data_IF_822201549937
#
_entry.id   IF_822201549937
#
_cell.length_a   1.000
_cell.length_b   1.000
_cell.length_c   1.000
_cell.angle_alpha   90.00
_cell.angle_beta   90.00
_cell.angle_gamma   90.00
#
_symmetry.space_group_name_H-M   'P 1'
#
loop_
_entity.id
_entity.type
_entity.pdbx_description
1 polymer ?
#
# COMPACT_ATOMS: atom_id res chain seq x y z
N UNK A 1 -24.49 18.12 -7.69
CA UNK A 1 -24.18 17.19 -7.68
C UNK A 1 -23.56 16.46 -6.60
N UNK A 2 -24.61 15.11 -6.81
CA UNK A 2 -24.57 14.44 -5.58
C UNK A 2 -22.87 13.37 -5.47
N UNK A 3 -21.84 13.95 -4.39
CA UNK A 3 -20.43 13.41 -4.23
C UNK A 3 -20.53 12.13 -3.81
N UNK A 4 -19.62 10.97 -3.83
CA UNK A 4 -19.53 9.64 -3.37
C UNK A 4 -19.39 10.15 -2.10
N UNK A 5 -20.14 9.95 -0.95
CA UNK A 5 -19.03 10.03 0.53
C UNK A 5 -18.02 8.95 0.54
N UNK A 6 -16.94 9.53 1.08
CA UNK A 6 -15.24 9.20 1.62
C UNK A 6 -15.54 7.91 2.68
N UNK A 7 -14.97 6.86 2.59
CA UNK A 7 -14.66 5.83 3.47
C UNK A 7 -13.68 6.09 4.33
N UNK A 8 -14.43 6.01 6.44
CA UNK A 8 -12.53 5.88 6.82
C UNK A 8 -11.99 5.04 6.69
N UNK A 9 -10.82 5.39 6.62
CA UNK A 9 -9.45 4.14 6.38
C UNK A 9 -8.46 3.87 7.70
N UNK A 10 -8.68 4.93 8.52
CA UNK A 10 -7.89 5.42 9.58
C UNK A 10 -9.41 5.04 10.78
N UNK A 11 -8.70 4.66 12.13
CA UNK A 11 -9.56 4.03 13.72
C UNK A 11 -9.14 5.16 14.60
N UNK A 12 -8.05 5.85 14.14
CA UNK A 12 -7.70 6.96 15.07
C UNK A 12 -6.89 6.50 16.32
N UNK A 13 -5.13 7.35 16.19
CA UNK A 13 -3.96 6.42 16.39
C UNK A 13 -2.43 6.31 15.64
N UNK A 14 -3.34 6.07 14.79
CA UNK A 14 -2.09 5.82 13.87
C UNK A 14 -0.71 6.79 13.62
N UNK A 15 0.45 6.63 13.76
CA UNK A 15 1.42 7.63 13.43
C UNK A 15 1.42 8.05 12.21
N UNK A 16 0.98 9.30 11.57
CA UNK A 16 1.21 10.11 10.50
C UNK A 16 2.26 10.43 10.18
N UNK A 17 3.30 11.05 10.97
CA UNK A 17 4.82 11.45 10.96
C UNK A 17 5.84 10.15 10.12
N UNK A 18 5.53 8.88 9.86
CA UNK A 18 6.45 7.91 9.29
C UNK A 18 5.77 8.40 7.97
N UNK A 19 5.13 8.59 7.23
CA UNK A 19 4.40 9.26 5.73
C UNK A 19 3.34 7.86 5.16
N UNK A 20 3.62 6.77 6.38
CA UNK A 20 2.46 5.09 6.00
C UNK A 20 1.81 4.96 6.97
N UNK A 21 0.66 4.15 6.95
CA UNK A 21 0.08 3.59 7.55
C UNK A 21 -0.16 1.59 7.45
N UNK A 22 0.29 0.74 7.99
CA UNK A 22 -0.49 -0.49 7.94
C UNK A 22 -1.99 -0.53 8.27
N UNK A 23 -3.09 -0.44 7.45
CA UNK A 23 -4.09 -0.81 7.70
C UNK A 23 -4.66 -2.02 7.88
N UNK A 24 -4.01 -3.14 7.18
CA UNK A 24 -4.33 -4.77 7.40
C UNK A 24 -3.14 -5.31 7.40
N UNK A 25 -2.81 -6.34 8.39
CA UNK A 25 -1.69 -7.32 8.22
C UNK A 25 -2.13 -8.41 7.42
N UNK A 26 -1.22 -9.28 6.99
CA UNK A 26 -1.24 -10.34 5.90
C UNK A 26 0.08 -10.89 5.46
N UNK A 27 0.31 -11.96 5.02
CA UNK A 27 1.19 -12.48 4.89
C UNK A 27 1.43 -13.03 3.76
N UNK A 28 0.59 -13.46 2.61
CA UNK A 28 0.98 -14.23 1.28
C UNK A 28 1.13 -12.65 0.07
N UNK A 29 0.79 -11.46 0.52
CA UNK A 29 0.75 -10.25 -0.81
C UNK A 29 0.84 -9.00 0.15
N UNK A 30 1.63 -8.12 -0.52
CA UNK A 30 1.76 -6.67 -0.17
C UNK A 30 0.39 -5.69 -0.98
N UNK A 31 -0.61 -5.17 -0.69
CA UNK A 31 -0.89 -4.12 -1.54
C UNK A 31 -0.65 -2.87 -0.97
N UNK A 32 0.43 -2.07 -1.56
CA UNK A 32 0.73 -0.78 -1.38
C UNK A 32 0.12 0.03 -1.79
N UNK A 33 -0.76 1.31 -1.01
CA UNK A 33 -2.05 2.05 -2.04
C UNK A 33 -1.84 3.49 -1.82
N UNK A 34 -2.13 4.13 -2.35
CA UNK A 34 -2.15 5.67 -2.17
C UNK A 34 -3.52 6.50 -2.84
N UNK A 35 -3.76 7.25 -1.79
CA UNK A 35 -4.98 8.03 -1.99
C UNK A 35 -6.24 7.57 -2.14
N UNK A 36 -6.80 7.75 -2.75
CA UNK A 36 -8.47 7.78 -3.82
C UNK A 36 -8.10 5.99 -3.39
N UNK A 37 -7.11 5.19 -3.57
CA UNK A 37 -6.90 4.00 -3.85
C UNK A 37 -6.74 2.79 -2.82
N UNK A 38 -6.69 3.68 -1.74
CA UNK A 38 -6.98 2.81 -0.60
C UNK A 38 -7.96 2.05 -0.12
N UNK A 39 -9.05 2.66 -0.73
CA UNK A 39 -10.55 2.31 -0.10
C UNK A 39 -10.78 1.34 -1.04
N UNK A 40 -10.32 1.05 -2.58
CA UNK A 40 -10.16 -0.44 -3.59
C UNK A 40 -9.27 -1.25 -2.98
N UNK A 41 -8.37 -0.96 -2.57
CA UNK A 41 -7.15 -2.08 -1.67
C UNK A 41 -7.53 -2.55 -0.73
N UNK A 42 -8.03 -1.95 0.33
CA UNK A 42 -9.02 -2.86 0.93
C UNK A 42 -9.89 -3.70 0.61
N UNK A 43 -10.79 -3.05 -0.32
CA UNK A 43 -11.80 -4.08 -0.67
C UNK A 43 -11.36 -5.27 -1.50
N UNK A 44 -10.42 -5.14 -2.24
CA UNK A 44 -9.69 -6.24 -2.95
C UNK A 44 -8.65 -7.34 -2.12
N UNK A 45 -8.48 -6.81 -0.75
CA UNK A 45 -8.19 -7.78 0.30
C UNK A 45 -8.81 -8.37 0.67
N UNK A 46 -10.47 -7.66 0.97
CA UNK A 46 -11.43 -8.35 1.59
C UNK A 46 -11.87 -9.51 1.06
N UNK A 47 -11.94 -9.28 -0.81
CA UNK A 47 -12.40 -10.22 -1.66
C UNK A 47 -11.27 -11.57 -2.10
N UNK A 48 -10.15 -11.55 -1.59
CA UNK A 48 -8.95 -12.24 -1.69
C UNK A 48 -9.13 -13.06 -0.64
N UNK A 49 -9.13 -12.31 0.58
CA UNK A 49 -9.16 -13.39 2.13
C UNK A 49 -10.23 -14.20 1.98
N UNK A 50 -11.37 -13.25 1.29
CA UNK A 50 -12.67 -14.66 1.01
C UNK A 50 -12.27 -16.15 0.40
N UNK A 51 -11.05 -16.14 -0.49
CA UNK A 51 -10.32 -16.79 -1.46
C UNK A 51 -9.42 -17.64 -0.73
N UNK A 52 -9.13 -16.96 0.38
CA UNK A 52 -7.50 -17.89 1.18
C UNK A 52 -6.45 -17.17 1.11
N UNK A 53 -6.30 -15.97 0.94
CA UNK A 53 -5.58 -15.51 0.49
C UNK A 53 -5.09 -13.88 1.33
N UNK A 54 -4.30 -14.31 2.24
CA UNK A 54 -3.86 -13.35 3.42
C UNK A 54 -3.11 -11.71 3.00
N UNK A 55 -3.79 -10.90 2.69
CA UNK A 55 -3.26 -9.46 2.07
C UNK A 55 -3.02 -8.42 3.46
N UNK A 56 -1.83 -7.97 3.25
CA UNK A 56 -1.38 -6.65 3.95
C UNK A 56 -1.69 -5.75 3.12
N UNK A 57 -2.09 -4.45 3.50
CA UNK A 57 -2.24 -3.25 2.85
C UNK A 57 -2.16 -2.33 3.65
N UNK A 58 -1.10 -1.60 3.13
CA UNK A 58 0.19 -0.32 3.58
C UNK A 58 -0.79 0.75 2.62
N UNK A 59 -1.50 1.83 3.41
CA UNK A 59 -1.14 3.12 2.47
C UNK A 59 0.04 4.14 2.79
N UNK A 60 0.47 4.51 1.78
CA UNK A 60 1.77 4.75 1.22
C UNK A 60 1.19 6.85 0.91
N UNK A 61 1.07 7.24 1.57
CA UNK A 61 0.53 8.99 1.72
C UNK A 61 2.25 9.74 1.39
N UNK A 62 3.23 9.37 1.67
CA UNK A 62 4.44 10.25 1.56
C UNK A 62 4.77 9.36 0.99
N UNK A 63 4.90 9.68 -0.73
CA UNK A 63 5.82 9.13 -1.45
C UNK A 63 7.33 9.21 -2.01
N UNK A 64 7.32 10.67 -1.47
CA UNK A 64 8.94 11.75 -1.09
C UNK A 64 9.25 12.41 0.45
N UNK A 65 9.60 12.08 0.72
CA UNK A 65 10.65 10.95 0.52
C UNK A 65 10.29 9.55 1.01
N UNK A 66 10.48 8.50 0.96
CA UNK A 66 9.79 7.16 1.39
C UNK A 66 10.28 6.99 2.37
N UNK A 67 9.80 6.15 3.68
CA UNK A 67 10.08 6.10 4.90
C UNK A 67 11.05 4.63 4.91
N UNK A 68 12.42 4.52 5.96
CA UNK A 68 13.31 3.92 5.81
C UNK A 68 12.34 2.24 5.93
N UNK A 69 11.26 1.91 6.90
CA UNK A 69 10.57 0.91 7.07
C UNK A 69 10.06 0.18 6.08
N UNK A 70 9.91 1.10 4.87
CA UNK A 70 9.35 0.28 3.49
C UNK A 70 9.68 -0.88 2.76
N UNK A 71 11.14 -0.97 2.78
CA UNK A 71 11.25 -2.15 2.43
C UNK A 71 11.31 -3.42 3.15
N UNK A 72 11.55 -3.48 4.59
CA UNK A 72 11.35 -4.25 5.07
C UNK A 72 9.58 -4.73 5.41
N UNK A 73 8.75 -3.83 5.29
CA UNK A 73 7.47 -4.35 4.95
C UNK A 73 7.24 -5.02 3.97
N UNK A 74 7.88 -4.69 2.67
CA UNK A 74 7.36 -5.15 1.27
C UNK A 74 8.63 -6.51 0.83
N UNK A 75 9.09 -6.57 2.02
CA UNK A 75 10.63 -7.88 1.54
C UNK A 75 9.79 -9.62 1.77
N UNK A 76 9.99 -10.45 1.29
CA UNK A 76 9.95 -11.44 1.23
C UNK A 76 8.21 -12.31 0.35
N UNK A 77 7.45 -10.94 -0.01
CA UNK A 77 6.37 -11.72 -0.50
C UNK A 77 5.96 -10.57 -1.73
N UNK A 78 5.18 -11.36 -2.84
CA UNK A 78 4.84 -10.28 -3.96
C UNK A 78 4.30 -8.85 -3.77
N UNK A 79 4.49 -7.48 -4.39
CA UNK A 79 3.75 -6.43 -3.86
C UNK A 79 3.00 -6.10 -5.02
N UNK A 80 1.88 -5.23 -4.48
CA UNK A 80 1.37 -5.07 -6.01
C UNK A 80 0.47 -3.40 -5.69
N UNK A 81 1.28 -2.18 -6.74
CA UNK A 81 1.65 -0.79 -6.09
C UNK A 81 -0.08 -0.36 -6.81
N UNK A 82 -0.91 0.13 -5.95
CA UNK A 82 -2.38 0.62 -6.80
C UNK A 82 -2.72 2.21 -6.48
N UNK A 83 -2.35 2.62 -7.44
CA UNK A 83 -2.39 4.38 -7.53
C UNK A 83 -3.64 4.77 -8.69
N UNK A 84 -4.08 5.85 -8.26
CA UNK A 84 -4.15 6.89 -9.71
C UNK A 84 -3.84 7.77 -10.05
N UNK A 85 -2.63 7.67 -10.59
CA UNK A 85 -1.33 8.48 -10.94
C UNK A 85 -0.81 7.67 -12.09
N UNK A 86 -0.28 8.51 -13.39
CA UNK A 86 0.50 7.99 -14.75
C UNK A 86 1.39 6.82 -13.90
N UNK A 87 1.45 5.64 -14.63
CA UNK A 87 2.76 4.44 -14.17
C UNK A 87 3.57 5.17 -14.61
N UNK A 88 4.04 5.95 -15.34
CA UNK A 88 5.40 6.71 -15.39
C UNK A 88 5.59 7.60 -14.30
N UNK A 89 6.68 7.23 -13.36
CA UNK A 89 6.90 8.07 -12.01
C UNK A 89 6.11 8.21 -10.93
N UNK A 90 5.30 7.43 -11.28
CA UNK A 90 4.72 6.83 -9.86
C UNK A 90 5.22 6.27 -8.49
N UNK A 91 3.91 6.05 -7.95
CA UNK A 91 3.85 5.10 -7.27
C UNK A 91 5.20 3.96 -7.38
N UNK A 92 4.60 2.83 -8.33
CA UNK A 92 4.79 2.36 -8.66
C UNK A 92 6.49 2.36 -9.31
N UNK A 93 6.80 3.09 -10.18
CA UNK A 93 8.17 3.97 -10.14
C UNK A 93 9.21 3.62 -9.16
N UNK A 94 8.71 4.54 -8.13
CA UNK A 94 9.62 4.97 -6.52
C UNK A 94 9.63 3.60 -6.11
N UNK A 95 8.62 2.63 -6.18
CA UNK A 95 8.86 1.60 -5.27
C UNK A 95 9.75 0.29 -5.93
N UNK A 96 9.50 0.44 -7.15
CA UNK A 96 10.90 -0.38 -8.26
C UNK A 96 12.06 0.34 -8.42
N UNK A 97 12.46 1.53 -8.11
CA UNK A 97 13.61 1.97 -7.94
C UNK A 97 14.43 1.28 -6.86
N UNK A 98 13.37 1.64 -5.19
CA UNK A 98 13.90 1.60 -3.95
C UNK A 98 14.31 -0.04 -3.92
N UNK A 99 13.09 -0.95 -4.54
CA UNK A 99 13.60 -2.41 -4.36
C UNK A 99 14.69 -3.02 -5.38
N UNK A 100 14.88 -2.65 -6.57
CA UNK A 100 15.89 -2.62 -7.19
C UNK A 100 17.46 -2.99 -6.72
N UNK A 101 17.24 -1.88 -5.31
CA UNK A 101 18.30 -2.10 -4.57
C UNK A 101 18.47 -2.86 -3.74
N UNK A 102 17.29 -4.14 -3.19
CA UNK A 102 16.99 -4.87 -2.05
C UNK A 102 17.41 -6.33 -2.47
N UNK A 103 18.10 -7.23 -2.18
CA UNK A 103 18.11 -8.54 -2.38
C UNK A 103 17.76 -9.63 -2.27
N UNK A 104 16.69 -9.09 -1.39
CA UNK A 104 15.57 -9.64 -0.72
C UNK A 104 13.91 -9.65 -1.40
N UNK A 105 14.46 -8.88 -2.39
CA UNK A 105 13.25 -8.61 -3.27
C UNK A 105 12.42 -9.90 -3.38
N UNK A 106 11.21 -10.67 -3.93
CA UNK A 106 11.28 -11.40 -5.02
C UNK A 106 11.02 -11.61 -5.99
#
# INVERSE_FOLDING_TARGET
TIRKAPTATYQGGEDFSKGYCVLRQGEDMTLLASGIMVEQALKAADQLEAQGVSVQVIDLFRIKPIHEDIPALLSGRPVLTVENHNRIGGLGSSICELMATDLTTP
#
